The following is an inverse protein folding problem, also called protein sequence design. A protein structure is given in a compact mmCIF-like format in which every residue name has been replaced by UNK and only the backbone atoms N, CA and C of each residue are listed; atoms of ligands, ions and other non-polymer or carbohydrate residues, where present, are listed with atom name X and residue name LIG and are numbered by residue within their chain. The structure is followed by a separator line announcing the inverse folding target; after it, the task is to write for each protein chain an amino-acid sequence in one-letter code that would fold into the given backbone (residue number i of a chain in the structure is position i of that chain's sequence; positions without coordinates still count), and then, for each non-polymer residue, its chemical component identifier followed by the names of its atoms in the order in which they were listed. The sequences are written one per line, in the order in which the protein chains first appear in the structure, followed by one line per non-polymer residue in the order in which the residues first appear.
data_IF_335760604832
#
_entry.id   IF_335760604832
#
_cell.length_a   1.000
_cell.length_b   1.000
_cell.length_c   1.000
_cell.angle_alpha   90.00
_cell.angle_beta   90.00
_cell.angle_gamma   90.00
#
_symmetry.space_group_name_H-M   'P 1'
#
loop_
_entity.id
_entity.type
_entity.pdbx_description
1 polymer ?
#
# COMPACT_ATOMS: atom_id res chain seq x y z
N UNK A 1 7.42 4.74 -15.76
CA UNK A 1 7.84 5.29 -14.92
C UNK A 1 8.71 6.42 -14.98
N UNK A 2 8.82 7.55 -14.46
CA UNK A 2 9.66 8.70 -14.70
C UNK A 2 10.85 8.81 -14.02
N UNK A 3 11.71 8.43 -14.56
CA UNK A 3 12.99 8.72 -14.01
C UNK A 3 13.93 9.64 -14.08
N UNK A 4 13.60 10.44 -14.75
CA UNK A 4 14.78 11.82 -14.75
C UNK A 4 15.18 12.32 -14.04
N UNK A 5 16.36 12.46 -13.89
CA UNK A 5 17.45 12.90 -13.13
C UNK A 5 17.97 11.74 -11.93
N UNK A 6 17.60 10.28 -12.55
CA UNK A 6 17.86 8.97 -11.44
C UNK A 6 19.25 8.76 -12.13
N UNK A 7 20.47 8.71 -11.10
CA UNK A 7 21.33 8.08 -11.51
C UNK A 7 21.39 6.44 -10.91
N UNK A 8 22.16 6.11 -12.26
CA UNK A 8 22.02 4.11 -12.30
C UNK A 8 23.25 3.63 -12.12
N UNK A 9 23.59 3.04 -11.64
CA UNK A 9 24.78 2.55 -11.19
C UNK A 9 24.61 0.70 -11.48
N UNK A 10 25.73 0.02 -12.07
CA UNK A 10 25.16 -1.45 -12.48
C UNK A 10 26.76 -2.02 -12.12
N UNK A 11 26.42 -3.41 -11.62
CA UNK A 11 27.42 -4.32 -11.70
C UNK A 11 27.84 -5.45 -12.91
N UNK A 12 28.78 -5.93 -13.03
CA UNK A 12 29.24 -7.36 -13.90
C UNK A 12 27.83 -8.55 -14.03
N UNK A 13 27.27 -8.24 -12.76
CA UNK A 13 25.88 -9.23 -12.62
C UNK A 13 24.98 -8.72 -13.19
N UNK A 14 24.84 -7.51 -13.12
CA UNK A 14 23.06 -6.98 -13.81
C UNK A 14 22.79 -6.36 -12.80
N UNK A 15 23.42 -6.28 -11.01
CA UNK A 15 22.40 -5.57 -10.24
C UNK A 15 23.02 -4.43 -10.31
N UNK A 16 21.24 -3.64 -10.31
CA UNK A 16 21.52 -1.93 -10.10
C UNK A 16 20.95 -1.50 -8.99
N UNK A 17 21.59 -0.23 -8.74
CA UNK A 17 21.63 0.75 -7.67
C UNK A 17 20.52 1.97 -8.26
N UNK A 18 19.82 2.20 -8.11
CA UNK A 18 19.02 3.93 -8.56
C UNK A 18 18.63 4.61 -8.00
N UNK A 19 19.49 5.76 -8.22
CA UNK A 19 19.24 6.69 -6.60
C UNK A 19 19.43 7.96 -7.46
N UNK A 20 18.92 9.29 -6.82
CA UNK A 20 18.85 10.77 -7.18
C UNK A 20 20.20 11.58 -7.06
N UNK A 21 20.72 10.57 -5.88
CA UNK A 21 22.00 11.47 -5.45
C UNK A 21 23.23 10.33 -5.58
N UNK A 22 24.92 10.84 -5.57
CA UNK A 22 25.44 10.24 -5.04
C UNK A 22 25.60 9.24 -4.01
N UNK A 23 26.41 8.43 -3.79
CA UNK A 23 26.00 7.14 -2.94
C UNK A 23 26.47 8.00 -1.47
N UNK A 24 27.41 8.77 -1.60
CA UNK A 24 28.19 9.51 -0.42
C UNK A 24 27.38 10.33 -0.02
N UNK A 25 25.70 10.93 -0.35
CA UNK A 25 25.02 11.64 0.34
C UNK A 25 24.09 11.27 0.95
N UNK A 26 23.70 10.01 0.79
CA UNK A 26 22.43 9.11 1.35
C UNK A 26 22.65 8.16 2.07
N UNK A 27 24.26 7.67 1.53
CA UNK A 27 24.49 6.00 2.51
C UNK A 27 25.65 6.96 3.72
N UNK A 28 25.07 6.63 5.05
CA UNK A 28 26.19 7.38 5.84
C UNK A 28 26.58 5.99 6.73
N UNK A 29 27.69 5.19 6.91
CA UNK A 29 28.09 4.16 7.21
C UNK A 29 27.17 2.69 6.91
N UNK A 30 26.68 3.02 6.20
CA UNK A 30 25.60 1.32 5.58
C UNK A 30 26.47 0.99 4.46
N UNK A 31 25.74 -0.60 4.42
CA UNK A 31 26.69 -2.10 3.64
C UNK A 31 25.93 -1.60 2.76
N UNK A 32 25.87 -2.30 1.14
CA UNK A 32 25.48 -3.12 0.59
C UNK A 32 25.90 -3.65 -0.27
N UNK A 33 25.76 -4.89 -0.21
CA UNK A 33 26.11 -6.57 -0.56
C UNK A 33 25.17 -7.11 -1.88
N UNK A 34 25.87 -7.02 -3.10
CA UNK A 34 24.94 -7.90 -3.87
C UNK A 34 26.19 -9.84 -4.11
N UNK A 35 25.25 -10.44 -3.79
CA UNK A 35 26.05 -11.90 -4.34
C UNK A 35 25.54 -12.52 -5.59
N UNK A 36 23.82 -12.43 -5.63
CA UNK A 36 22.78 -12.69 -6.64
C UNK A 36 23.23 -11.89 -7.80
N UNK A 37 21.91 -12.17 -8.65
CA UNK A 37 22.38 -11.59 -10.25
C UNK A 37 21.05 -10.49 -10.15
N UNK A 38 20.38 -9.75 -11.41
CA UNK A 38 19.54 -8.77 -11.73
C UNK A 38 18.96 -8.54 -10.38
N UNK A 39 19.54 -7.87 -9.40
CA UNK A 39 18.84 -7.20 -8.13
C UNK A 39 18.62 -5.85 -8.45
N UNK A 40 17.33 -5.05 -7.50
CA UNK A 40 17.84 -4.07 -7.36
C UNK A 40 17.49 -3.13 -6.06
N UNK A 41 18.13 -1.96 -5.72
CA UNK A 41 18.04 -1.13 -4.98
C UNK A 41 17.76 -0.09 -5.39
N UNK A 42 16.34 0.15 -4.91
CA UNK A 42 16.31 1.72 -5.12
C UNK A 42 16.09 2.82 -4.02
N UNK A 43 16.92 3.91 -4.54
CA UNK A 43 16.66 4.85 -3.11
C UNK A 43 15.94 6.10 -3.60
N UNK A 44 14.84 6.38 -2.69
CA UNK A 44 14.28 7.73 -3.43
C UNK A 44 15.32 9.37 -2.94
N UNK A 45 14.78 10.10 -3.34
CA UNK A 45 15.16 11.42 -3.81
C UNK A 45 15.96 12.22 -2.26
N UNK A 46 15.16 11.81 -1.12
CA UNK A 46 15.22 12.58 0.48
C UNK A 46 15.57 11.06 0.88
N UNK A 47 15.89 10.06 1.06
CA UNK A 47 15.96 8.77 1.42
C UNK A 47 17.58 9.08 2.02
N UNK A 48 17.52 8.69 3.54
CA UNK A 48 18.70 8.52 3.93
C UNK A 48 19.18 6.97 4.90
N UNK A 49 19.96 6.59 4.39
CA UNK A 49 20.24 5.24 4.75
C UNK A 49 21.70 4.98 5.36
N UNK A 50 21.53 4.75 7.06
CA UNK A 50 22.32 4.94 7.63
C UNK A 50 22.77 3.92 8.98
N UNK A 51 24.00 3.81 9.10
CA UNK A 51 24.47 2.26 9.96
C UNK A 51 23.89 1.05 9.56
N UNK A 52 22.80 0.74 8.63
CA UNK A 52 22.17 -0.22 7.85
C UNK A 52 22.90 -1.18 6.75
N UNK A 53 22.50 -2.09 6.44
CA UNK A 53 22.76 -3.23 5.84
C UNK A 53 21.96 -3.69 4.62
N UNK A 54 22.30 -3.86 3.67
CA UNK A 54 21.40 -4.38 2.60
C UNK A 54 22.11 -5.90 1.93
N UNK A 55 21.83 -7.17 2.32
CA UNK A 55 22.28 -7.89 1.45
C UNK A 55 21.33 -8.34 0.30
N UNK A 56 21.74 -8.60 -0.57
CA UNK A 56 21.33 -9.62 -1.65
C UNK A 56 21.80 -10.62 -2.11
N UNK A 57 21.25 -12.18 -1.83
CA UNK A 57 21.91 -13.19 -1.54
C UNK A 57 21.40 -14.60 -2.41
N UNK A 58 20.33 -13.91 -3.21
CA UNK A 58 19.85 -14.53 -4.52
C UNK A 58 19.58 -13.69 -5.70
N UNK A 59 18.33 -14.09 -6.54
CA UNK A 59 18.40 -13.18 -7.38
C UNK A 59 16.75 -12.20 -7.58
N UNK A 60 16.94 -11.49 -8.82
CA UNK A 60 15.42 -10.97 -8.97
C UNK A 60 14.93 -10.42 -8.15
N UNK A 61 15.45 -9.64 -6.89
CA UNK A 61 15.04 -9.11 -6.17
C UNK A 61 14.95 -7.34 -6.07
N UNK A 62 13.76 -7.54 -5.13
CA UNK A 62 13.87 -5.22 -5.13
C UNK A 62 13.46 -5.47 -3.32
N UNK A 63 14.77 -4.20 -3.51
CA UNK A 63 14.60 -3.40 -2.03
C UNK A 63 14.35 -2.13 -2.55
N UNK A 64 13.41 -1.27 -2.15
CA UNK A 64 12.80 -0.52 -2.36
C UNK A 64 13.03 0.54 -0.95
N UNK A 65 13.31 1.82 -1.14
CA UNK A 65 13.43 2.86 0.07
C UNK A 65 12.98 3.86 -0.45
N UNK A 66 11.89 4.35 0.75
CA UNK A 66 11.33 5.92 0.25
C UNK A 66 11.97 6.57 1.05
N UNK A 67 11.02 8.13 0.86
CA UNK A 67 11.70 9.09 1.85
C UNK A 67 11.69 9.15 2.97
N UNK A 68 12.57 8.33 3.67
CA UNK A 68 12.17 7.88 5.37
C UNK A 68 14.16 7.58 5.59
N UNK A 69 14.22 8.29 6.85
CA UNK A 69 15.33 7.88 7.70
C UNK A 69 15.76 6.98 8.03
N UNK A 70 16.29 5.81 7.22
CA UNK A 70 16.59 4.15 7.70
C UNK A 70 17.76 4.16 8.47
N UNK A 71 17.81 4.01 9.52
CA UNK A 71 18.76 4.12 11.17
C UNK A 71 19.00 2.47 11.10
N UNK A 72 19.91 2.13 11.57
CA UNK A 72 19.78 0.48 12.00
C UNK A 72 19.33 -0.27 11.03
N UNK A 73 18.74 -0.31 10.45
CA UNK A 73 18.69 -1.23 9.26
C UNK A 73 18.96 -2.78 8.61
N UNK A 74 18.58 -3.62 9.61
CA UNK A 74 19.24 -4.61 8.15
C UNK A 74 18.44 -5.71 7.50
N UNK A 75 18.42 -5.62 6.16
CA UNK A 75 17.90 -6.40 5.35
C UNK A 75 18.44 -7.62 4.59
N UNK A 76 17.86 -8.79 4.68
CA UNK A 76 18.47 -10.08 3.79
C UNK A 76 17.18 -10.30 3.04
N UNK A 77 17.82 -10.13 1.78
CA UNK A 77 16.85 -10.72 0.79
C UNK A 77 17.62 -12.10 0.06
N UNK A 78 16.84 -12.70 -0.92
CA UNK A 78 17.13 -13.99 -1.72
C UNK A 78 16.73 -13.76 -3.04
N UNK A 79 15.54 -14.87 -3.83
CA UNK A 79 15.07 -14.86 -4.73
C UNK A 79 13.74 -14.77 -4.88
N UNK A 80 13.59 -13.76 -5.59
CA UNK A 80 12.05 -13.07 -6.59
C UNK A 80 11.51 -12.57 -5.00
N UNK A 81 11.89 -11.81 -4.15
CA UNK A 81 11.54 -10.70 -3.05
C UNK A 81 11.53 -9.45 -3.17
N UNK A 82 11.07 -8.93 -2.49
CA UNK A 82 10.58 -7.61 -2.39
C UNK A 82 10.27 -6.62 -1.41
N UNK A 83 11.45 -6.53 -0.82
CA UNK A 83 11.06 -5.83 0.23
C UNK A 83 11.07 -3.57 0.71
N UNK A 84 9.81 -3.79 0.80
CA UNK A 84 9.56 -2.07 0.41
C UNK A 84 9.66 -1.05 2.33
N UNK A 85 10.38 -0.22 1.76
CA UNK A 85 10.06 0.89 2.80
C UNK A 85 9.27 2.02 2.39
N UNK A 86 8.07 2.17 3.14
CA UNK A 86 7.46 3.79 2.49
C UNK A 86 8.31 5.07 2.86
N UNK A 87 7.43 6.33 2.80
CA UNK A 87 8.38 7.46 2.79
C UNK A 87 7.58 7.80 4.63
N UNK A 88 8.42 8.69 5.04
CA UNK A 88 8.14 9.81 6.32
C UNK A 88 8.33 8.21 7.86
N UNK A 89 9.23 7.38 7.49
CA UNK A 89 9.33 6.52 8.63
C UNK A 89 10.20 6.77 9.39
N UNK A 90 9.39 6.64 10.69
CA UNK A 90 10.66 7.06 12.05
C UNK A 90 10.88 5.58 12.43
N UNK A 91 12.52 5.12 12.44
CA UNK A 91 13.13 4.13 13.35
C UNK A 91 13.80 4.66 14.37
N UNK A 92 13.16 4.06 15.83
CA UNK A 92 14.53 4.63 16.61
C UNK A 92 15.81 4.12 16.50
N UNK A 93 16.88 5.40 16.62
CA UNK A 93 18.21 5.37 16.56
C UNK A 93 18.45 4.42 17.92
N UNK A 94 19.86 3.41 17.70
CA UNK A 94 20.08 2.93 18.49
C UNK A 94 20.08 1.57 18.89
N UNK A 95 19.25 1.04 18.13
CA UNK A 95 18.52 -0.20 18.05
C UNK A 95 18.57 -0.86 16.61
N UNK A 96 19.19 -2.25 16.32
CA UNK A 96 18.94 -3.14 15.01
C UNK A 96 17.55 -3.07 14.70
N UNK A 97 16.62 -2.81 13.51
CA UNK A 97 15.73 -3.39 12.86
C UNK A 97 16.42 -4.39 11.85
N UNK A 98 15.83 -6.21 11.95
CA UNK A 98 15.96 -6.89 11.23
C UNK A 98 14.69 -7.37 10.44
N UNK A 99 14.76 -6.96 8.99
CA UNK A 99 14.10 -7.99 8.05
C UNK A 99 14.55 -8.71 7.22
N UNK A 100 14.24 -10.10 7.49
CA UNK A 100 14.71 -11.37 7.22
C UNK A 100 13.41 -12.01 6.33
N UNK A 101 13.62 -11.85 4.83
CA UNK A 101 12.93 -12.38 3.52
C UNK A 101 13.45 -13.40 3.15
N UNK A 102 12.27 -14.69 3.10
CA UNK A 102 12.07 -15.74 2.23
C UNK A 102 11.53 -16.52 1.66
N UNK A 103 11.40 -17.24 0.87
CA UNK A 103 10.84 -18.12 0.21
C UNK A 103 10.12 -17.42 -1.04
N UNK A 104 10.01 -16.22 -1.65
CA UNK A 104 9.95 -15.69 -2.69
C UNK A 104 8.99 -14.45 -2.01
N UNK A 105 8.50 -14.44 -0.82
CA UNK A 105 7.50 -13.88 -0.06
C UNK A 105 8.30 -12.30 0.32
N UNK A 106 7.61 -11.62 0.28
CA UNK A 106 7.74 -10.00 0.60
C UNK A 106 7.45 -9.02 2.05
N UNK A 107 8.22 -8.25 1.90
CA UNK A 107 8.06 -7.45 3.49
C UNK A 107 7.48 -5.93 2.50
N UNK A 108 6.37 -5.28 3.03
CA UNK A 108 5.72 -4.30 2.62
C UNK A 108 5.74 -3.15 4.05
N UNK A 109 6.31 -2.09 4.11
CA UNK A 109 6.11 -0.88 5.01
C UNK A 109 5.42 0.52 4.50
N UNK A 110 4.52 0.61 5.33
CA UNK A 110 3.83 1.61 4.41
C UNK A 110 4.20 3.16 4.91
N UNK A 111 4.03 4.43 4.81
CA UNK A 111 4.20 5.43 4.92
C UNK A 111 3.83 5.94 6.56
N UNK A 112 4.70 6.81 6.90
CA UNK A 112 4.44 7.48 8.40
C UNK A 112 4.28 6.57 9.53
N UNK A 113 5.05 5.36 9.72
CA UNK A 113 5.06 4.59 10.50
C UNK A 113 6.34 4.88 11.53
N UNK A 114 5.92 4.56 12.62
CA UNK A 114 6.86 5.18 14.03
C UNK A 114 7.14 3.35 14.24
N UNK A 115 8.60 3.34 14.67
CA UNK A 115 9.15 2.05 14.82
C UNK A 115 10.31 2.43 16.10
N UNK A 116 9.63 1.65 17.06
CA UNK A 116 10.38 1.68 18.43
C UNK A 116 11.87 1.09 18.33
N UNK A 117 12.51 0.04 19.65
CA UNK A 117 13.03 -0.36 19.85
C UNK A 117 13.16 -1.63 19.36
N UNK A 118 14.54 -2.23 18.67
CA UNK A 118 14.90 -4.08 18.40
C UNK A 118 13.45 -4.55 17.78
N UNK A 119 13.05 -3.82 16.82
CA UNK A 119 11.94 -4.62 15.82
C UNK A 119 12.31 -5.70 15.06
N UNK A 120 11.47 -6.67 14.60
CA UNK A 120 12.03 -7.57 13.63
C UNK A 120 11.09 -8.26 13.26
N UNK A 121 11.26 -8.27 11.42
CA UNK A 121 10.22 -8.95 10.48
C UNK A 121 10.68 -10.13 9.56
N UNK A 122 10.24 -11.17 9.92
CA UNK A 122 10.46 -12.64 9.63
C UNK A 122 9.12 -13.28 8.93
N UNK A 123 9.19 -13.18 7.76
CA UNK A 123 8.58 -14.08 7.06
C UNK A 123 8.39 -15.47 6.72
N UNK A 124 9.06 -16.22 7.10
CA UNK A 124 9.58 -17.54 6.93
C UNK A 124 9.86 -18.22 8.59
N UNK A 125 9.37 -19.73 8.65
CA UNK A 125 10.31 -20.49 9.49
C UNK A 125 11.33 -20.77 8.67
N UNK A 126 12.36 -20.93 8.79
CA UNK A 126 13.36 -21.65 8.29
C UNK A 126 13.45 -23.11 7.91
N UNK A 127 12.63 -23.60 8.42
CA UNK A 127 12.72 -25.13 8.58
C UNK A 127 11.45 -25.33 8.45
N UNK A 128 11.01 -27.26 7.86
CA UNK A 128 9.97 -27.37 7.29
C UNK A 128 9.75 -28.24 7.92
N UNK A 129 8.08 -27.96 8.52
CA UNK A 129 7.23 -28.99 9.31
C UNK A 129 6.19 -29.54 7.96
N UNK A 130 5.77 -30.33 8.60
CA UNK A 130 5.09 -31.86 8.06
C UNK A 130 3.55 -31.71 8.79
N UNK A 131 2.30 -32.23 8.27
CA UNK A 131 1.54 -32.93 9.34
C UNK A 131 1.75 -34.45 8.81
N UNK A 132 1.40 -35.37 10.21
CA UNK A 132 2.09 -36.56 10.48
C UNK A 132 1.38 -37.38 9.65
N UNK A 133 -0.03 -37.18 9.24
CA UNK A 133 -1.12 -38.05 8.40
C UNK A 133 -0.74 -37.84 6.88
N UNK A 134 -0.88 -36.38 6.38
CA UNK A 134 -0.60 -36.38 5.31
C UNK A 134 0.58 -36.25 4.73
N UNK A 135 1.49 -35.94 5.41
CA UNK A 135 3.13 -35.82 4.82
C UNK A 135 3.24 -34.73 4.50
N UNK A 136 2.03 -33.49 4.20
CA UNK A 136 2.19 -32.12 3.48
C UNK A 136 2.98 -31.37 4.08
N UNK A 137 3.54 -30.68 3.72
CA UNK A 137 4.25 -29.33 4.30
C UNK A 137 2.91 -28.10 4.63
N UNK A 138 3.05 -27.93 6.49
CA UNK A 138 1.84 -26.97 6.55
C UNK A 138 2.59 -25.52 7.06
N UNK A 139 3.81 -25.31 7.14
CA UNK A 139 4.29 -23.93 6.98
C UNK A 139 4.93 -23.12 6.30
N UNK A 140 3.88 -22.72 4.63
CA UNK A 140 5.13 -21.95 3.70
C UNK A 140 5.06 -20.76 4.47
N UNK A 141 5.70 -20.21 3.64
CA UNK A 141 6.23 -18.63 4.19
C UNK A 141 4.65 -17.67 3.59
N UNK A 142 4.85 -16.30 4.24
CA UNK A 142 3.96 -15.61 3.73
C UNK A 142 4.12 -14.31 4.21
N UNK A 143 3.83 -13.25 3.19
CA UNK A 143 4.52 -11.92 3.31
C UNK A 143 3.97 -10.90 4.33
N UNK A 144 4.22 -10.08 4.77
CA UNK A 144 3.86 -9.16 6.17
C UNK A 144 3.82 -7.68 5.34
N UNK A 145 2.44 -7.16 5.36
CA UNK A 145 2.11 -6.21 5.31
C UNK A 145 1.89 -4.77 6.37
N UNK A 146 2.82 -4.33 6.79
CA UNK A 146 2.09 -3.17 7.27
C UNK A 146 1.80 -1.91 7.00
N UNK A 147 0.47 -0.93 7.15
CA UNK A 147 0.39 0.05 6.49
C UNK A 147 0.56 1.25 6.65
N UNK A 148 -0.03 2.19 6.50
CA UNK A 148 0.39 3.67 6.73
C UNK A 148 0.15 4.24 7.79
N UNK A 149 1.18 4.80 8.61
CA UNK A 149 0.69 5.16 10.60
C UNK A 149 0.30 4.26 11.47
N UNK A 150 1.21 3.11 11.13
CA UNK A 150 1.16 2.03 12.23
C UNK A 150 2.27 2.39 13.12
N UNK A 151 1.98 2.67 14.70
CA UNK A 151 2.70 2.36 15.50
C UNK A 151 2.96 1.20 16.37
N UNK A 152 5.07 0.76 16.17
CA UNK A 152 5.10 -0.73 16.87
C UNK A 152 6.00 -0.16 18.15
N UNK A 153 5.48 -1.06 18.99
CA UNK A 153 6.60 -0.66 20.66
C UNK A 153 7.58 -1.60 20.42
N UNK A 154 8.08 -1.35 21.18
CA UNK A 154 9.71 -1.82 21.43
C UNK A 154 9.37 -3.24 21.91
N UNK A 155 10.50 -3.92 20.56
CA UNK A 155 10.86 -5.65 20.87
C UNK A 155 9.89 -6.48 20.68
N UNK A 156 8.89 -5.74 19.43
CA UNK A 156 7.79 -5.83 18.24
C UNK A 156 8.33 -7.15 17.35
N UNK A 157 7.19 -8.28 17.47
CA UNK A 157 8.00 -9.05 15.90
C UNK A 157 6.77 -9.34 15.22
N UNK A 158 7.17 -9.18 14.25
CA UNK A 158 6.43 -9.74 12.92
C UNK A 158 6.48 -10.69 11.92
N UNK A 159 5.76 -11.60 12.54
CA UNK A 159 5.86 -12.93 11.71
C UNK A 159 4.93 -13.68 10.60
N UNK A 160 5.02 -14.35 9.61
CA UNK A 160 4.31 -14.98 8.34
C UNK A 160 2.60 -14.43 8.19
N UNK A 161 2.03 -13.79 7.62
CA UNK A 161 0.82 -13.45 6.98
C UNK A 161 0.23 -12.68 8.13
N UNK A 162 1.24 -11.75 8.36
CA UNK A 162 0.46 -10.44 9.10
C UNK A 162 0.55 -9.52 8.48
N UNK A 163 -0.88 -9.34 8.56
CA UNK A 163 -1.33 -7.53 7.93
C UNK A 163 -1.89 -6.48 9.02
N UNK A 164 -1.24 -5.26 8.96
CA UNK A 164 -1.26 -4.68 10.00
C UNK A 164 -1.67 -3.17 9.00
N UNK A 165 -3.10 -3.26 9.53
CA UNK A 165 -4.06 -2.00 8.54
C UNK A 165 -3.25 -0.70 9.38
N UNK A 166 -3.87 0.05 8.21
CA UNK A 166 -3.78 1.74 8.88
C UNK A 166 -3.37 2.14 9.54
N UNK A 167 -2.89 2.80 10.87
CA UNK A 167 -3.33 3.39 12.17
C UNK A 167 -3.48 2.87 13.30
N UNK A 168 -2.41 1.71 12.70
CA UNK A 168 -2.87 0.27 14.16
C UNK A 168 -1.76 0.59 15.11
N UNK A 169 -2.19 0.01 16.51
CA UNK A 169 -0.70 0.26 17.27
C UNK A 169 -0.72 -1.53 17.92
N UNK A 170 0.85 -1.17 17.86
CA UNK A 170 1.26 -2.66 18.48
C UNK A 170 1.89 -2.09 19.55
N UNK A 171 1.73 -3.07 20.92
CA UNK A 171 2.11 -2.58 21.86
C UNK A 171 3.69 -3.39 22.35
N UNK A 172 4.64 -3.62 22.70
CA UNK A 172 5.80 -3.22 23.31
C UNK A 172 5.64 -4.58 23.23
N UNK A 173 6.71 -5.68 23.10
CA UNK A 173 6.89 -7.60 22.90
C UNK A 173 6.03 -7.62 22.47
N UNK A 174 5.03 -7.33 21.86
CA UNK A 174 3.97 -8.01 20.66
C UNK A 174 4.29 -8.90 19.81
N UNK A 175 4.16 -10.65 19.68
CA UNK A 175 4.49 -11.68 18.18
C UNK A 175 3.14 -11.71 17.72
N UNK A 176 3.07 -10.88 16.46
CA UNK A 176 2.33 -10.52 15.69
C UNK A 176 2.31 -11.78 14.40
N UNK A 177 1.67 -12.53 14.18
CA UNK A 177 1.97 -12.99 13.40
C UNK A 177 -0.15 -13.61 12.80
N UNK A 178 0.43 -14.13 11.14
CA UNK A 178 -1.15 -14.85 10.65
C UNK A 178 -2.22 -14.48 10.00
N UNK A 179 -2.41 -13.21 11.03
CA UNK A 179 -3.86 -12.73 10.63
C UNK A 179 -3.64 -11.17 10.22
N UNK A 180 -5.19 -10.56 10.41
CA UNK A 180 -5.09 -8.84 9.92
C UNK A 180 -5.22 -8.42 11.46
N UNK A 181 -4.98 -7.15 11.64
CA UNK A 181 -4.56 -6.59 12.84
C UNK A 181 -5.17 -5.01 12.52
N UNK A 182 -6.47 -4.97 12.58
CA UNK A 182 -7.35 -3.92 11.95
C UNK A 182 -7.34 -2.28 12.42
N UNK A 183 -7.14 -1.47 11.46
CA UNK A 183 -6.92 0.07 12.16
C UNK A 183 -7.87 0.72 12.94
N UNK A 184 -7.07 1.70 13.46
CA UNK A 184 -7.45 2.64 14.58
C UNK A 184 -8.10 1.52 15.96
N UNK A 185 -7.06 0.29 16.42
CA UNK A 185 -7.17 -0.11 17.02
C UNK A 185 -5.59 -0.76 17.68
N UNK A 186 -5.63 -0.87 18.72
CA UNK A 186 -4.11 -1.34 19.80
C UNK A 186 -4.30 -2.95 19.95
N UNK A 187 -3.58 -3.44 19.51
CA UNK A 187 -2.83 -4.84 20.01
C UNK A 187 -1.51 -4.89 20.87
N UNK A 188 -1.47 -6.30 21.37
CA UNK A 188 -0.31 -6.60 22.32
C UNK A 188 -0.51 -8.16 22.80
N UNK A 189 0.88 -8.36 23.39
CA UNK A 189 1.00 -9.88 24.08
C UNK A 189 1.83 -10.71 22.78
N UNK A 190 1.53 -11.62 23.36
CA UNK A 190 2.41 -13.22 22.63
C UNK A 190 1.78 -14.36 23.17
N UNK A 191 0.54 -14.86 22.22
CA UNK A 191 0.59 -14.10 20.89
C UNK A 191 -0.38 -12.35 21.21
N UNK A 192 -0.46 -11.65 20.82
CA UNK A 192 -1.11 -11.05 19.86
C UNK A 192 -2.25 -10.80 19.84
N UNK A 193 -3.35 -10.20 20.68
CA UNK A 193 -4.26 -10.07 20.68
C UNK A 193 -5.18 -8.16 21.04
N UNK A 194 -6.32 -7.93 20.42
CA UNK A 194 -6.58 -6.80 20.61
C UNK A 194 -6.90 -6.36 21.46
N UNK A 195 -6.36 -4.65 22.05
CA UNK A 195 -6.96 -4.71 23.81
C UNK A 195 -7.79 -3.86 23.32
N UNK A 196 -7.47 -2.53 22.17
CA UNK A 196 -8.60 -1.68 22.44
C UNK A 196 -8.79 -1.33 20.79
N UNK A 197 -9.95 -0.83 20.17
CA UNK A 197 -10.53 -0.21 18.64
C UNK A 197 -11.24 0.95 19.23
N UNK A 198 -11.34 1.54 17.83
CA UNK A 198 -11.63 3.65 17.87
C UNK A 198 -11.25 4.07 18.73
N UNK A 199 -9.80 3.77 18.04
CA UNK A 199 -9.15 4.76 18.92
C UNK A 199 -7.82 5.22 17.77
N UNK A 200 -7.42 6.82 17.39
CA UNK A 200 -6.44 7.05 17.21
C UNK A 200 -4.69 7.42 17.77
N UNK A 201 -3.81 7.48 17.18
CA UNK A 201 -2.55 8.00 17.30
C UNK A 201 -1.93 9.05 17.13
N UNK A 202 -1.27 10.10 17.40
CA UNK A 202 -0.65 11.08 17.12
C UNK A 202 1.15 11.41 17.00
N UNK A 203 1.49 11.58 16.53
CA UNK A 203 3.58 11.66 16.89
C UNK A 203 3.93 12.45 17.50
N UNK A 204 3.21 13.50 18.36
CA UNK A 204 3.75 14.63 19.56
C UNK A 204 4.56 13.41 20.76
N UNK A 205 5.25 14.48 21.14
CA UNK A 205 6.30 13.62 22.20
C UNK A 205 6.31 14.44 23.28
N UNK A 206 5.88 14.21 24.20
CA UNK A 206 5.85 14.52 25.76
C UNK A 206 6.75 14.69 26.75
N UNK A 207 8.12 14.18 26.13
CA UNK A 207 9.32 14.38 26.89
C UNK A 207 9.43 15.88 27.25
N UNK A 208 9.14 16.92 26.69
CA UNK A 208 9.59 18.23 27.14
C UNK A 208 8.56 19.49 27.10
N UNK A 209 7.40 18.25 27.55
CA UNK A 209 6.02 19.52 27.47
C UNK A 209 5.93 20.09 29.42
N UNK A 210 5.08 21.16 28.84
CA UNK A 210 4.67 22.10 30.34
C UNK A 210 3.50 21.47 30.96
N UNK A 211 2.77 22.03 31.66
CA UNK A 211 1.35 21.63 32.35
C UNK A 211 0.80 22.23 31.12
N UNK A 212 1.26 24.02 31.00
CA UNK A 212 -0.23 24.25 29.54
C UNK A 212 0.17 23.17 28.50
N UNK A 213 1.55 22.76 28.09
CA UNK A 213 1.13 22.14 27.06
C UNK A 213 0.48 20.53 27.31
N UNK A 214 0.17 20.30 28.26
CA UNK A 214 -0.37 19.16 28.25
C UNK A 214 -1.69 19.20 28.83
N UNK A 215 -2.49 20.63 29.03
CA UNK A 215 -3.40 20.78 29.19
C UNK A 215 -3.99 21.07 27.38
N UNK A 216 -3.46 21.88 26.84
CA UNK A 216 -3.72 22.22 25.47
C UNK A 216 -4.08 20.60 24.23
N UNK A 217 -3.26 20.11 24.68
CA UNK A 217 -3.20 18.36 23.94
C UNK A 217 -4.41 17.00 24.87
N UNK A 218 -5.09 18.00 25.75
CA UNK A 218 -5.82 16.90 26.43
C UNK A 218 -6.97 16.50 25.29
N UNK A 219 -6.85 17.33 24.45
CA UNK A 219 -8.08 17.52 23.07
C UNK A 219 -7.31 17.66 21.40
N UNK A 220 -7.09 16.34 20.79
CA UNK A 220 -6.58 16.28 19.63
C UNK A 220 -7.80 17.34 18.40
N UNK A 221 -7.06 18.49 17.96
CA UNK A 221 -8.50 19.44 16.94
C UNK A 221 -8.31 18.87 16.14
N UNK A 222 -7.63 17.60 15.13
CA UNK A 222 -7.70 17.42 14.00
C UNK A 222 -8.04 15.37 14.13
N UNK A 223 -9.09 14.95 13.07
CA UNK A 223 -9.08 14.08 12.81
C UNK A 223 -8.21 12.95 11.67
N UNK A 224 -6.97 13.75 11.70
CA UNK A 224 -6.44 13.32 10.65
C UNK A 224 -5.70 11.69 10.33
N UNK A 225 -5.54 11.11 11.49
CA UNK A 225 -5.11 10.13 11.84
C UNK A 225 -6.66 8.80 12.22
N UNK A 226 -7.66 9.40 12.19
CA UNK A 226 -9.08 8.64 11.44
C UNK A 226 -8.93 8.07 10.38
N UNK A 227 -8.87 6.49 10.02
CA UNK A 227 -9.29 6.41 9.28
C UNK A 227 -10.44 5.90 8.67
N UNK A 228 -10.80 5.51 7.45
CA UNK A 228 -12.07 5.05 6.58
C UNK A 228 -11.89 3.71 5.88
N UNK A 229 -12.97 2.67 5.76
CA UNK A 229 -12.99 1.93 4.81
C UNK A 229 -13.10 3.07 3.60
N UNK A 230 -12.01 2.49 2.39
CA UNK A 230 -12.69 2.87 0.83
C UNK A 230 -12.23 2.37 -0.05
N UNK A 231 -13.44 1.03 -0.75
CA UNK A 231 -13.15 0.00 -1.49
C UNK A 231 -12.36 0.34 -2.78
N UNK A 232 -12.26 1.10 -3.28
CA UNK A 232 -11.40 1.63 -4.20
C UNK A 232 -9.79 2.16 -4.33
N UNK A 233 -9.74 2.48 -2.65
CA UNK A 233 -8.76 2.81 -2.57
C UNK A 233 -7.69 2.02 -1.78
N UNK A 234 -8.33 0.61 -1.25
CA UNK A 234 -7.71 -0.12 -0.55
C UNK A 234 -6.97 -1.23 -1.81
N UNK A 235 -5.86 -1.57 -1.07
CA UNK A 235 -5.24 -2.32 -1.28
C UNK A 235 -4.91 -3.55 -0.64
N UNK A 236 -5.68 -4.68 -1.34
CA UNK A 236 -6.18 -5.69 -0.66
C UNK A 236 -5.04 -6.93 -0.40
N UNK A 237 -4.32 -7.04 0.86
CA UNK A 237 -2.98 -7.46 1.06
C UNK A 237 -3.18 -9.18 0.23
N UNK A 238 -3.81 -9.64 -0.05
CA UNK A 238 -3.89 -11.23 -0.70
C UNK A 238 -3.63 -11.06 -2.33
N UNK A 239 -4.42 -9.74 -2.88
CA UNK A 239 -4.57 -9.76 -3.65
C UNK A 239 -2.83 -8.99 -4.25
N UNK A 240 -2.45 -8.35 -3.80
CA UNK A 240 -1.38 -7.62 -3.43
C UNK A 240 -0.19 -8.32 -3.47
N UNK A 241 -0.11 -9.20 -2.41
CA UNK A 241 0.59 -10.64 -2.75
C UNK A 241 0.88 -11.26 -4.19
N UNK A 242 -0.11 -11.53 -4.31
CA UNK A 242 -0.12 -12.51 -5.50
C UNK A 242 -0.36 -11.90 -6.64
N UNK A 243 0.12 -10.68 -6.75
CA UNK A 243 0.27 -9.49 -7.80
C UNK A 243 1.78 -9.72 -7.34
N UNK A 244 2.50 -9.70 -6.12
CA UNK A 244 3.53 -9.24 -6.02
C UNK A 244 4.46 -10.39 -6.28
N UNK A 245 4.13 -11.39 -6.29
CA UNK A 245 4.26 -12.73 -6.54
C UNK A 245 3.99 -13.33 -7.80
N UNK A 246 3.99 -12.64 -8.76
CA UNK A 246 3.76 -12.86 -9.96
C UNK A 246 4.97 -12.08 -11.11
N UNK A 247 5.45 -10.96 -10.32
CA UNK A 247 6.41 -10.14 -10.98
C UNK A 247 7.86 -11.22 -11.21
N UNK A 248 8.09 -11.31 -12.80
CA UNK A 248 9.03 -12.32 -13.11
C UNK A 248 10.98 -11.76 -12.54
N UNK A 249 10.85 -10.65 -12.88
CA UNK A 249 12.25 -9.65 -12.44
C UNK A 249 11.88 -8.56 -11.68
N UNK A 250 13.57 -7.90 -11.10
CA UNK A 250 13.36 -7.11 -10.49
C UNK A 250 12.93 -5.77 -10.94
N UNK A 251 12.95 -5.51 -12.16
CA UNK A 251 12.68 -4.28 -13.25
C UNK A 251 10.91 -4.33 -13.02
N UNK A 252 10.48 -4.96 -13.41
CA UNK A 252 8.90 -5.57 -13.06
C UNK A 252 8.52 -5.05 -11.97
N UNK A 253 9.01 -6.02 -11.13
CA UNK A 253 8.82 -5.55 -9.29
C UNK A 253 8.84 -3.91 -9.10
N UNK A 254 9.98 -3.08 -9.37
CA UNK A 254 10.26 -1.86 -9.19
C UNK A 254 9.27 -0.88 -10.17
N UNK A 255 9.12 -1.53 -11.40
CA UNK A 255 7.76 -0.49 -12.00
C UNK A 255 6.26 -0.91 -10.99
N UNK A 256 5.91 -1.68 -10.90
CA UNK A 256 4.60 -1.72 -10.29
C UNK A 256 4.71 -1.39 -8.56
N UNK A 257 5.55 -1.59 -8.15
CA UNK A 257 5.86 -0.81 -6.76
C UNK A 257 6.02 0.95 -6.55
N UNK A 258 6.71 1.51 -7.69
CA UNK A 258 7.03 2.47 -7.70
C UNK A 258 5.73 3.00 -8.11
N UNK A 259 4.61 2.90 -9.09
CA UNK A 259 3.29 3.26 -9.85
C UNK A 259 2.19 2.67 -8.38
N UNK A 260 2.06 2.09 -8.23
CA UNK A 260 1.03 1.36 -7.45
C UNK A 260 1.19 1.74 -6.10
N UNK A 261 2.12 1.64 -5.38
CA UNK A 261 2.65 1.60 -4.05
C UNK A 261 3.22 3.11 -4.00
N UNK A 262 4.53 3.23 -4.17
CA UNK A 262 5.13 4.88 -4.04
C UNK A 262 4.52 5.97 -4.49
N UNK A 263 3.68 5.66 -5.55
CA UNK A 263 3.03 7.31 -6.12
C UNK A 263 1.49 7.01 -5.42
N UNK A 264 1.03 6.13 -4.74
CA UNK A 264 -0.41 5.72 -4.22
C UNK A 264 -0.25 6.18 -3.13
N UNK A 265 -0.97 7.58 -2.77
CA UNK A 265 -0.79 8.67 -1.57
C UNK A 265 -1.99 8.50 -1.11
N UNK A 266 -3.36 7.77 -1.27
CA UNK A 266 -3.89 7.45 -0.83
C UNK A 266 -4.00 7.17 1.09
N UNK A 267 -4.70 8.27 1.64
CA UNK A 267 -4.89 7.96 3.19
C UNK A 267 -5.09 6.39 3.73
N UNK A 268 -6.49 5.58 2.58
CA UNK A 268 -7.03 4.68 3.42
C UNK A 268 -6.51 3.53 2.48
N UNK A 269 -5.15 3.52 2.09
CA UNK A 269 -4.63 2.51 0.88
C UNK A 269 -4.68 0.93 1.65
N UNK A 270 -4.00 1.30 2.98
CA UNK A 270 -4.26 -0.21 3.77
C UNK A 270 -4.90 -0.15 4.93
N UNK A 271 -6.29 0.40 4.98
CA UNK A 271 -6.77 1.23 6.00
C UNK A 271 -8.34 -0.18 5.47
N UNK A 272 -8.43 -0.92 6.93
CA UNK A 272 -9.09 -2.15 7.19
C UNK A 272 -9.56 -2.32 8.54
N UNK A 273 -11.44 -2.65 8.42
CA UNK A 273 -12.29 -2.97 10.01
C UNK A 273 -12.72 -4.42 9.91
N UNK A 274 -12.92 -4.77 10.80
CA UNK A 274 -13.48 -6.00 11.47
C UNK A 274 -14.85 -5.60 11.05
N UNK A 275 -15.45 -4.93 11.14
CA UNK A 275 -17.18 -4.88 10.81
C UNK A 275 -17.26 -4.69 9.92
N UNK A 276 -16.35 -4.73 8.63
CA UNK A 276 -16.90 -5.16 7.43
C UNK A 276 -18.23 -6.04 6.79
N UNK A 277 -18.33 -7.16 8.06
CA UNK A 277 -19.07 -7.62 8.03
C UNK A 277 -20.36 -7.48 9.33
N UNK A 278 -20.05 -6.81 10.01
CA UNK A 278 -20.71 -6.36 10.88
C UNK A 278 -21.59 -5.20 10.86
N UNK A 279 -21.74 -4.39 9.87
CA UNK A 279 -23.21 -3.57 9.47
C UNK A 279 -23.96 -4.76 9.64
N UNK A 280 -25.24 -4.35 10.38
CA UNK A 280 -26.20 -5.24 10.59
C UNK A 280 -26.66 -5.84 9.72
N UNK A 281 -27.10 -7.05 9.56
CA UNK A 281 -27.53 -7.78 8.17
C UNK A 281 -28.78 -6.95 8.42
N UNK A 282 -28.51 -6.12 7.59
CA UNK A 282 -29.76 -5.49 6.67
C UNK A 282 -29.69 -6.68 5.88
N UNK A 283 -30.44 -7.66 5.14
CA UNK A 283 -30.55 -8.61 3.59
C UNK A 283 -30.21 -7.97 2.18
N UNK A 284 -30.29 -6.35 2.86
CA UNK A 284 -29.85 -5.99 1.72
C UNK A 284 -28.69 -5.22 1.22
N UNK A 285 -28.26 -5.74 -0.20
CA UNK A 285 -26.78 -4.95 -0.38
C UNK A 285 -27.21 -3.93 -0.83
N UNK A 286 -26.26 -3.01 -0.19
CA UNK A 286 -26.19 -1.45 0.00
C UNK A 286 -24.93 -0.97 -0.89
N UNK A 287 -25.34 -0.26 -1.79
CA UNK A 287 -24.15 0.24 -2.46
C UNK A 287 -24.46 0.79 -4.24
N UNK A 288 -25.37 0.46 -4.67
CA UNK A 288 -25.90 0.55 -6.08
C UNK A 288 -25.62 2.04 -6.66
N UNK A 289 -25.38 2.91 -5.54
CA UNK A 289 -25.40 4.25 -6.04
C UNK A 289 -23.96 4.74 -6.11
N UNK A 290 -22.84 4.27 -5.26
CA UNK A 290 -21.27 4.35 -5.68
C UNK A 290 -20.87 3.01 -6.49
N UNK A 291 -21.52 2.21 -6.74
CA UNK A 291 -20.96 1.26 -8.49
C UNK A 291 -21.72 2.33 -9.60
N UNK A 292 -22.89 2.74 -9.95
CA UNK A 292 -23.17 4.13 -10.61
C UNK A 292 -21.97 4.99 -10.65
N UNK A 293 -21.68 5.86 -9.59
CA UNK A 293 -20.33 7.14 -9.37
C UNK A 293 -19.49 6.42 -10.23
N UNK A 294 -18.90 5.23 -9.65
CA UNK A 294 -17.54 4.88 -10.10
C UNK A 294 -17.55 4.53 -11.50
N UNK A 295 -18.74 4.46 -12.56
CA UNK A 295 -18.57 4.56 -13.57
C UNK A 295 -18.12 5.32 -14.41
N UNK A 296 -17.71 5.20 -15.56
CA UNK A 296 -16.26 6.19 -16.27
C UNK A 296 -17.53 7.70 -17.02
N UNK A 297 -18.88 6.63 -17.34
CA UNK A 297 -19.71 8.14 -17.84
C UNK A 297 -19.49 9.12 -16.45
N UNK A 298 -19.95 8.58 -15.36
CA UNK A 298 -19.95 9.43 -14.31
C UNK A 298 -19.45 10.22 -13.84
N UNK A 299 -17.92 9.84 -13.51
CA UNK A 299 -16.70 10.06 -13.18
C UNK A 299 -16.41 11.48 -14.58
N UNK A 300 -16.02 11.07 -15.46
CA UNK A 300 -16.33 12.37 -16.66
C UNK A 300 -17.49 13.29 -16.19
N UNK A 301 -18.26 13.25 -16.82
CA UNK A 301 -19.39 13.94 -16.90
C UNK A 301 -19.19 14.85 -15.46
N UNK A 302 -19.32 14.05 -13.91
CA UNK A 302 -19.17 14.77 -12.78
C UNK A 302 -18.00 16.08 -13.18
N UNK A 303 -17.06 15.51 -13.81
CA UNK A 303 -15.38 16.55 -13.56
C UNK A 303 -16.05 17.73 -14.53
N UNK A 304 -16.76 17.31 -15.71
CA UNK A 304 -17.01 18.36 -16.41
C UNK A 304 -17.77 19.30 -16.26
N UNK A 305 -19.07 18.66 -15.74
CA UNK A 305 -19.76 20.45 -14.60
C UNK A 305 -19.19 20.56 -13.65
N UNK A 306 -18.43 20.30 -12.87
CA UNK A 306 -17.50 21.05 -11.64
C UNK A 306 -16.60 22.01 -12.57
N UNK A 307 -15.75 21.46 -13.81
CA UNK A 307 -15.15 22.08 -14.55
C UNK A 307 -15.94 23.50 -15.73
N UNK A 308 -16.90 23.36 -15.90
CA UNK A 308 -17.64 24.17 -16.28
C UNK A 308 -17.72 25.20 -15.88
N UNK A 309 -18.15 25.63 -14.57
CA UNK A 309 -18.15 27.07 -13.72
C UNK A 309 -17.12 28.02 -13.85
N UNK A 310 -16.13 27.80 -14.27
CA UNK A 310 -14.91 28.76 -14.34
C UNK A 310 -14.07 28.41 -15.89
N UNK A 311 -13.95 29.74 -16.34
CA UNK A 311 -12.92 29.95 -17.44
C UNK A 311 -11.73 29.55 -17.51
N UNK A 312 -11.16 28.87 -16.36
CA UNK A 312 -9.61 28.25 -15.97
C UNK A 312 -10.03 26.79 -15.87
N UNK A 313 -11.60 26.40 -15.73
CA UNK A 313 -11.82 25.00 -15.33
C UNK A 313 -11.64 24.51 -16.74
N UNK A 314 -12.22 25.52 -17.65
CA UNK A 314 -12.49 24.89 -19.52
C UNK A 314 -11.15 24.72 -19.56
N UNK A 315 -10.13 25.20 -19.06
CA UNK A 315 -8.82 24.38 -20.23
C UNK A 315 -7.91 24.02 -19.43
N UNK A 316 -8.44 23.41 -18.30
CA UNK A 316 -7.62 21.95 -17.71
C UNK A 316 -8.95 21.09 -17.82
N UNK A 317 -10.04 20.89 -18.14
CA UNK A 317 -10.61 19.91 -18.24
C UNK A 317 -10.21 18.87 -19.01
N UNK A 318 -9.71 18.84 -20.38
CA UNK A 318 -9.18 17.77 -21.35
C UNK A 318 -8.15 16.83 -20.79
N UNK A 319 -7.13 17.61 -19.80
CA UNK A 319 -6.22 16.81 -19.08
C UNK A 319 -6.75 16.00 -17.53
N UNK A 320 -8.03 17.01 -17.01
CA UNK A 320 -8.31 15.94 -16.26
C UNK A 320 -9.53 14.93 -16.80
N UNK A 321 -10.23 14.92 -17.29
CA UNK A 321 -10.31 13.54 -18.43
C UNK A 321 -9.85 12.84 -18.57
N UNK A 322 -9.02 12.79 -19.12
CA UNK A 322 -7.72 12.33 -19.96
C UNK A 322 -7.06 11.46 -18.66
N UNK A 323 -6.58 12.06 -17.77
CA UNK A 323 -6.19 11.34 -16.25
C UNK A 323 -7.64 10.38 -15.59
N UNK A 324 -8.72 10.98 -15.66
CA UNK A 324 -9.27 9.89 -15.19
C UNK A 324 -9.76 9.01 -15.47
N UNK A 325 -9.76 8.97 -16.97
CA UNK A 325 -9.70 7.91 -18.08
C UNK A 325 -8.54 6.94 -17.77
N UNK A 326 -7.46 7.09 -17.88
CA UNK A 326 -6.24 6.22 -17.64
C UNK A 326 -6.09 5.77 -16.05
N UNK A 327 -6.96 6.26 -15.08
CA UNK A 327 -6.61 5.79 -13.72
C UNK A 327 -8.09 4.70 -13.50
N UNK A 328 -9.35 4.87 -14.55
CA UNK A 328 -10.53 4.19 -14.34
C UNK A 328 -9.78 2.77 -15.39
N UNK A 329 -8.87 3.48 -16.12
CA UNK A 329 -8.78 2.02 -17.40
C UNK A 329 -7.50 0.94 -16.09
N UNK A 330 -6.96 1.30 -15.79
CA UNK A 330 -5.97 0.69 -14.46
C UNK A 330 -6.79 0.14 -13.37
N UNK A 331 -8.00 0.59 -12.61
CA UNK A 331 -9.26 0.39 -12.10
C UNK A 331 -9.70 -1.05 -12.61
N UNK A 332 -10.15 -0.72 -13.78
CA UNK A 332 -10.69 -1.92 -14.44
C UNK A 332 -9.61 -3.44 -14.39
N UNK A 333 -8.15 -3.24 -15.28
CA UNK A 333 -7.17 -3.93 -15.37
C UNK A 333 -6.95 -4.59 -14.13
N UNK A 334 -6.70 -3.55 -12.51
CA UNK A 334 -7.02 -4.49 -11.26
C UNK A 334 -8.25 -5.40 -11.04
N UNK A 335 -9.27 -4.42 -11.05
CA UNK A 335 -10.78 -5.71 -11.32
C UNK A 335 -10.76 -7.07 -11.85
N UNK A 336 -10.08 -6.99 -13.20
CA UNK A 336 -10.40 -8.11 -13.84
C UNK A 336 -9.33 -9.27 -13.50
N UNK A 337 -8.33 -8.42 -13.16
CA UNK A 337 -7.04 -9.47 -12.47
C UNK A 337 -7.45 -9.84 -11.18
N UNK A 338 -8.29 -9.41 -10.57
CA UNK A 338 -8.93 -9.77 -9.67
C UNK A 338 -9.82 -11.05 -9.55
N UNK A 339 -10.77 -11.11 -10.15
CA UNK A 339 -11.72 -11.83 -11.22
C UNK A 339 -10.62 -13.07 -11.12
N UNK A 340 -9.49 -12.91 -12.43
CA UNK A 340 -9.39 -14.35 -12.77
C UNK A 340 -8.25 -14.74 -11.53
N UNK A 341 -8.28 -14.29 -9.98
CA UNK A 341 -7.60 -14.96 -9.15
C UNK A 341 -8.46 -15.50 -7.96
N UNK A 342 -9.62 -14.93 -8.32
CA UNK A 342 -10.58 -15.57 -7.58
C UNK A 342 -12.30 -15.17 -7.86
N UNK A 343 -13.26 -15.78 -8.24
CA UNK A 343 -14.64 -15.05 -8.71
C UNK A 343 -15.52 -14.95 -7.75
N UNK A 344 -15.24 -15.46 -6.24
CA UNK A 344 -15.54 -14.65 -5.07
C UNK A 344 -15.13 -13.47 -5.16
N UNK A 345 -14.90 -12.35 -6.02
CA UNK A 345 -14.63 -11.04 -5.96
C UNK A 345 -15.54 -10.71 -7.05
N UNK A 346 -16.22 -10.99 -7.36
CA UNK A 346 -17.68 -10.78 -8.33
C UNK A 346 -18.82 -9.90 -7.82
N UNK A 347 -18.83 -8.71 -8.02
CA UNK A 347 -19.68 -8.18 -8.08
C UNK A 347 -20.96 -8.59 -8.37
N UNK A 348 -22.09 -8.79 -7.18
CA UNK A 348 -23.56 -8.97 -7.42
C UNK A 348 -24.40 -8.37 -8.49
N UNK A 349 -25.24 -8.36 -9.30
CA UNK A 349 -25.75 -7.40 -9.92
C UNK A 349 -26.45 -6.59 -9.40
N UNK A 350 -26.50 -5.28 -9.94
CA UNK A 350 -27.02 -4.15 -9.87
C UNK A 350 -28.48 -3.79 -9.03
N UNK A 351 -28.91 -5.11 -9.99
CA UNK A 351 -30.84 -5.06 -9.32
C UNK A 351 -31.22 -6.18 -7.97
N UNK A 352 -29.56 -6.53 -7.24
CA UNK A 352 -29.61 -7.01 -6.28
C UNK A 352 -29.44 -6.28 -4.75
N UNK A 353 -29.06 -4.87 -5.34
CA UNK A 353 -29.47 -3.90 -4.34
C UNK A 353 -30.12 -3.06 -3.80
N UNK A 354 -30.20 -2.83 -1.97
CA UNK A 354 -31.35 -2.10 -2.11
C UNK A 354 -31.17 -0.86 -2.31
N UNK A 355 -30.26 0.24 -2.88
CA UNK A 355 -30.29 1.38 -3.21
C UNK A 355 -30.71 1.27 -4.82
N UNK A 356 -30.69 0.44 -5.24
CA UNK A 356 -30.93 0.33 -6.85
C UNK A 356 -31.78 0.93 -7.64
N UNK A 357 -32.89 1.37 -7.20
CA UNK A 357 -34.11 2.31 -7.62
C UNK A 357 -33.39 3.65 -8.30
N UNK A 358 -32.62 3.91 -6.77
CA UNK A 358 -31.72 5.52 -6.58
C UNK A 358 -30.88 5.18 -7.40
N UNK A 359 -30.11 4.40 -7.40
CA UNK A 359 -28.42 4.07 -8.70
C UNK A 359 -29.14 4.31 -9.98
N UNK A 360 -30.39 3.71 -10.22
CA UNK A 360 -30.96 3.79 -11.79
C UNK A 360 -31.32 5.33 -12.29
N UNK A 361 -31.47 6.37 -10.91
CA UNK A 361 -32.13 7.70 -11.37
C UNK A 361 -31.15 8.80 -11.41
N UNK A 362 -29.60 7.66 -11.09
CA UNK A 362 -28.67 7.94 -11.53
C UNK A 362 -27.85 8.51 -12.88
N UNK A 363 -28.28 7.09 -13.39
CA UNK A 363 -28.06 7.06 -14.98
C UNK A 363 -28.90 8.38 -15.65
N UNK A 364 -29.90 8.85 -15.18
CA UNK A 364 -30.77 10.05 -15.57
C UNK A 364 -30.06 11.26 -14.88
N UNK A 365 -29.07 11.37 -14.22
CA UNK A 365 -28.01 12.44 -13.41
C UNK A 365 -27.63 12.82 -14.70
N UNK A 366 -27.80 14.83 -15.12
CA UNK A 366 -26.89 15.46 -15.59
C UNK A 366 -25.32 15.05 -15.93
N UNK A 367 -24.83 14.57 -14.73
CA UNK A 367 -23.04 13.84 -14.89
C UNK A 367 -23.22 12.44 -15.70
N UNK A 368 -23.89 11.97 -15.27
CA UNK A 368 -23.58 10.45 -16.29
C UNK A 368 -24.33 10.88 -17.68
N UNK A 369 -25.68 11.23 -17.84
CA UNK A 369 -25.44 11.46 -19.49
C UNK A 369 -24.76 12.42 -20.44
N UNK A 370 -23.93 13.61 -19.62
CA UNK A 370 -22.89 14.05 -20.38
C UNK A 370 -21.50 13.39 -20.37
N UNK A 371 -21.37 12.12 -19.32
CA UNK A 371 -20.15 12.28 -19.81
C UNK A 371 -20.26 10.66 -20.49
N UNK A 372 -21.62 9.81 -20.61
CA UNK A 372 -21.80 8.91 -21.77
C UNK A 372 -21.94 9.74 -23.27
N UNK A 373 -23.14 10.43 -23.54
CA UNK A 373 -22.35 11.69 -24.70
C UNK A 373 -20.92 11.55 -24.93
N UNK A 374 -19.91 12.05 -24.06
CA UNK A 374 -18.63 12.15 -24.45
C UNK A 374 -18.10 10.64 -24.50
N UNK A 375 -18.02 9.52 -24.03
CA UNK A 375 -17.76 8.43 -24.58
C UNK A 375 -18.78 7.98 -25.88
N UNK A 376 -19.49 8.34 -26.37
CA UNK A 376 -20.17 8.03 -27.59
C UNK A 376 -19.40 8.60 -28.41
N UNK A 377 -19.64 10.21 -28.19
CA UNK A 377 -18.57 11.09 -29.45
C UNK A 377 -17.61 10.61 -30.05
N UNK A 378 -16.68 10.01 -28.95
CA UNK A 378 -15.06 10.03 -28.86
C UNK A 378 -15.38 8.39 -29.88
N UNK A 379 -16.26 6.89 -29.45
CA UNK A 379 -16.57 6.00 -30.02
C UNK A 379 -16.95 5.92 -31.28
N UNK A 380 -17.58 7.26 -31.97
CA UNK A 380 -18.00 7.27 -33.37
C UNK A 380 -17.39 8.06 -34.37
N UNK A 381 -16.57 9.17 -33.68
CA UNK A 381 -16.14 10.36 -34.54
C UNK A 381 -14.39 10.22 -35.25
N UNK A 382 -13.54 9.49 -34.82
CA UNK A 382 -12.34 9.43 -34.66
C UNK A 382 -11.80 8.14 -34.92
N UNK A 383 -11.57 6.93 -36.29
CA UNK A 383 -10.89 6.16 -35.88
C UNK A 383 -9.76 6.16 -35.32
N UNK A 384 -9.77 5.41 -34.41
CA UNK A 384 -8.15 4.80 -34.51
C UNK A 384 -7.32 5.79 -33.41
N UNK A 385 -7.74 7.08 -33.08
CA UNK A 385 -6.69 7.90 -32.84
C UNK A 385 -6.61 8.28 -30.67
N UNK A 386 -7.82 7.83 -30.14
CA UNK A 386 -7.52 7.76 -28.86
C UNK A 386 -7.58 6.35 -27.94
N UNK A 387 -7.82 5.51 -28.83
CA UNK A 387 -7.59 3.98 -28.17
C UNK A 387 -6.03 3.96 -27.32
N UNK A 388 -5.40 4.58 -27.47
CA UNK A 388 -4.08 4.93 -26.27
C UNK A 388 -3.74 5.98 -25.26
N UNK A 389 -4.92 6.54 -25.04
CA UNK A 389 -5.40 7.58 -24.18
C UNK A 389 -5.86 7.46 -23.31
N UNK A 390 -7.10 6.37 -23.16
CA UNK A 390 -8.08 6.24 -22.52
C UNK A 390 -8.14 4.51 -21.82
#
# INVERSE_FOLDING_TARGET
MNLEGVKISQDERGNKIYSFKDTSEWNLNSKINFKGKNNILFIAKDAKFKDSFVGFSGDDSLVFIGNSLVDKVSIGVFYNQICYIGNKNYFNPGSVKSLALSEGKHIIIGDNCLFSFNIWFRNADPHLIYDVTSKQRINPSKSIIIGDHVWCGQDAGFMKGAFVASGSIIGAKSMVAGKTYYSNSIYGGSPCRKIKENIFWSGQCVHTWTDEMTQKYQEMPTGDFIFSFKKEQFLDPILLDKKLSSLPNAYEKLEFVYQNIYLNTNKNRFACFENLSSAKKSNSLIGAKVIIQNELAYKLGSAMIKNSKSVKGWFVLPFELAKISQKHKKEQELYQMLLSLNVNFTLSKLEDYADFDEALRMKNHLSYKLGEALIEANNKKWGGVLQTAL
#
